data_IF_672026001415
#
_entry.id   IF_672026001415
#
_cell.length_a   1.000
_cell.length_b   1.000
_cell.length_c   1.000
_cell.angle_alpha   90.00
_cell.angle_beta   90.00
_cell.angle_gamma   90.00
#
_symmetry.space_group_name_H-M   'P 1'
#
loop_
_entity.id
_entity.type
_entity.pdbx_description
1 polymer ?
#
# COMPACT_ATOMS: atom_id res chain seq x y z
N UNK A 1 21.37 -2.69 -8.48
CA UNK A 1 20.45 -3.00 -7.38
C UNK A 1 19.18 -2.06 -7.25
N UNK A 2 18.18 -2.50 -7.75
CA UNK A 2 16.98 -1.66 -8.10
C UNK A 2 16.47 -1.90 -6.52
N UNK A 3 15.97 -0.79 -5.94
CA UNK A 3 15.61 -0.79 -4.53
C UNK A 3 14.18 -1.61 -4.66
N UNK A 4 14.11 -2.94 -3.89
CA UNK A 4 12.99 -3.68 -4.19
C UNK A 4 11.24 -3.20 -3.43
N UNK A 5 11.82 -1.99 -3.50
CA UNK A 5 10.35 -0.81 -2.77
C UNK A 5 9.81 -0.04 -4.03
N UNK A 6 9.08 -0.62 -4.17
CA UNK A 6 7.73 0.16 -5.44
C UNK A 6 7.79 1.24 -5.45
N UNK A 7 6.88 2.39 -6.23
CA UNK A 7 6.62 3.58 -5.73
C UNK A 7 5.90 3.97 -5.42
N UNK A 8 5.88 5.26 -4.84
CA UNK A 8 4.90 5.30 -3.56
C UNK A 8 3.25 5.09 -4.31
N UNK A 9 2.58 5.14 -3.48
CA UNK A 9 1.30 4.55 -3.56
C UNK A 9 0.54 3.89 -2.61
N UNK A 10 -0.67 3.34 -3.22
CA UNK A 10 -1.84 2.47 -2.59
C UNK A 10 -1.76 1.77 -2.71
N UNK A 11 -1.55 0.01 -2.15
CA UNK A 11 -1.18 -0.93 -2.66
C UNK A 11 -2.02 -1.85 -1.54
N UNK A 12 -2.74 -3.54 -1.78
CA UNK A 12 -3.17 -4.28 -1.77
C UNK A 12 -2.75 -4.15 0.46
N UNK A 13 -3.47 -4.50 1.60
CA UNK A 13 -3.18 -4.95 2.60
C UNK A 13 -3.36 -6.60 2.79
N UNK A 14 -2.61 -6.91 3.13
CA UNK A 14 -2.18 -8.45 2.95
C UNK A 14 -2.71 -9.34 4.31
N UNK A 15 -3.59 -8.17 5.05
CA UNK A 15 -4.23 -9.05 6.49
C UNK A 15 -5.40 -8.51 5.88
N UNK A 16 -5.74 -7.43 5.51
CA UNK A 16 -7.02 -7.20 5.00
C UNK A 16 -7.71 -6.57 3.58
N UNK A 17 -7.81 -7.88 2.89
CA UNK A 17 -7.90 -7.55 1.27
C UNK A 17 -9.11 -6.82 1.01
N UNK A 18 -9.90 -5.96 1.77
CA UNK A 18 -10.96 -5.47 1.52
C UNK A 18 -10.15 -3.57 1.45
N UNK A 19 -9.00 -3.89 2.30
CA UNK A 19 -8.09 -2.15 2.52
C UNK A 19 -6.87 -2.05 1.34
N UNK A 20 -6.71 -0.85 1.42
CA UNK A 20 -5.39 -0.94 0.89
C UNK A 20 -4.51 0.20 1.41
N UNK A 21 -3.18 -0.14 1.63
CA UNK A 21 -2.36 0.73 2.80
C UNK A 21 -1.64 1.76 1.82
N UNK A 22 -1.12 2.88 2.15
CA UNK A 22 -0.20 3.51 1.76
C UNK A 22 1.39 3.48 1.82
N UNK A 23 2.37 3.10 0.81
CA UNK A 23 3.95 2.86 0.57
C UNK A 23 3.90 4.25 0.78
N UNK A 24 4.81 4.96 0.97
CA UNK A 24 5.74 6.20 0.59
C UNK A 24 7.19 6.28 -0.14
N UNK A 25 7.50 4.77 -0.17
CA UNK A 25 8.39 4.49 -1.43
C UNK A 25 9.70 3.70 -0.63
N UNK A 26 9.66 4.31 1.14
CA UNK A 26 10.26 3.84 1.80
C UNK A 26 9.93 2.73 2.91
N UNK A 27 8.47 3.34 3.12
CA UNK A 27 8.05 1.90 4.37
C UNK A 27 6.27 2.45 3.81
N UNK A 28 5.51 1.57 4.63
CA UNK A 28 4.18 1.35 4.65
C UNK A 28 3.94 2.50 6.38
N UNK A 29 2.78 3.72 6.09
CA UNK A 29 2.32 4.52 6.54
C UNK A 29 1.57 4.28 7.09
N UNK A 30 0.46 4.77 8.46
CA UNK A 30 -0.66 4.77 8.70
C UNK A 30 -1.99 4.75 8.13
N UNK A 31 -1.90 5.00 6.96
CA UNK A 31 -2.95 5.39 5.98
C UNK A 31 -3.25 3.97 5.30
N UNK A 32 -4.59 3.71 6.23
CA UNK A 32 -5.38 2.53 5.26
C UNK A 32 -6.61 3.33 4.69
N UNK A 33 -7.09 2.65 3.43
CA UNK A 33 -8.34 3.34 2.88
C UNK A 33 -8.81 2.27 2.00
N UNK A 34 -10.30 2.23 2.87
CA UNK A 34 -10.97 0.96 1.65
C UNK A 34 -10.90 0.75 0.62
N UNK A 35 -10.17 0.06 -0.15
CA UNK A 35 -10.06 -0.19 -1.48
C UNK A 35 -11.96 -0.63 -2.38
N UNK A 36 -12.61 0.59 -2.65
CA UNK A 36 -13.62 1.07 -3.35
C UNK A 36 -13.91 -0.04 -4.15
N UNK A 37 -15.44 0.40 -4.00
CA UNK A 37 -16.36 -1.00 -5.16
C UNK A 37 -15.19 -0.42 -6.29
N UNK A 38 -14.38 -1.62 -7.35
CA UNK A 38 -13.88 -1.14 -8.65
C UNK A 38 -14.36 -1.01 -9.63
#
# INVERSE_FOLDING_TARGET
MAALRGPAGWYPDPVNPALQRYWDGVRWTEHAAPRGPR
#
